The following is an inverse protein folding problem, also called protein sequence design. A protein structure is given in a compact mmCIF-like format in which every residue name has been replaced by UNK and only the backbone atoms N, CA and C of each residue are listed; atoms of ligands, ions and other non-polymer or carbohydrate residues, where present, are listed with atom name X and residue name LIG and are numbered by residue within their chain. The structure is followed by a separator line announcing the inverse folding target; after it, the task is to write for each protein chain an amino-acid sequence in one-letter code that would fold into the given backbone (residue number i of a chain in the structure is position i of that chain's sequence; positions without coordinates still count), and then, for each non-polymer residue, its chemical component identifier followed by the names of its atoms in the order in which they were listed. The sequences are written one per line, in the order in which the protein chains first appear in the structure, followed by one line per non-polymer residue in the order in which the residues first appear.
data_IF_189073062250
#
_entry.id   IF_189073062250
#
_cell.length_a   1.000
_cell.length_b   1.000
_cell.length_c   1.000
_cell.angle_alpha   90.00
_cell.angle_beta   90.00
_cell.angle_gamma   90.00
#
_symmetry.space_group_name_H-M   'P 1'
#
loop_
_entity.id
_entity.type
_entity.pdbx_description
1 polymer ?
#
# COMPACT_ATOMS: atom_id res chain seq x y z
N UNK A 1 -3.00 34.46 41.91
CA UNK A 1 -1.59 34.29 41.79
C UNK A 1 -1.38 33.95 40.10
N UNK A 2 -1.16 35.19 39.18
CA UNK A 2 -1.62 35.52 37.73
C UNK A 2 -0.42 34.60 36.88
N UNK A 3 0.15 33.79 36.58
CA UNK A 3 1.51 33.50 35.63
C UNK A 3 0.86 34.48 34.22
N UNK A 4 2.03 35.47 34.22
CA UNK A 4 1.99 36.29 33.16
C UNK A 4 3.28 35.36 32.20
N UNK A 5 2.49 35.25 31.09
CA UNK A 5 3.04 34.24 29.85
C UNK A 5 4.63 35.31 29.20
N UNK A 6 5.66 35.48 29.17
CA UNK A 6 6.62 36.16 28.02
C UNK A 6 6.37 35.28 26.73
N UNK A 7 6.12 36.33 25.43
CA UNK A 7 6.17 35.61 24.35
C UNK A 7 7.32 36.48 24.03
N UNK A 8 8.52 35.46 23.55
CA UNK A 8 9.38 36.47 22.81
C UNK A 8 9.52 35.88 21.68
N UNK A 9 9.44 36.62 20.84
CA UNK A 9 9.19 36.06 19.45
C UNK A 9 10.56 36.63 18.91
N UNK A 10 11.74 35.69 18.64
CA UNK A 10 12.57 36.32 17.70
C UNK A 10 12.43 35.90 16.73
N UNK A 11 12.52 36.70 15.74
CA UNK A 11 12.51 36.73 14.27
C UNK A 11 13.69 36.50 13.71
N UNK A 12 14.08 35.04 12.92
CA UNK A 12 15.16 34.77 12.60
C UNK A 12 15.25 34.81 10.93
N UNK A 13 16.03 35.95 10.73
CA UNK A 13 16.28 36.17 9.01
C UNK A 13 16.58 34.81 8.48
N UNK A 14 15.70 34.92 7.14
CA UNK A 14 15.38 34.17 5.79
C UNK A 14 16.57 34.07 5.36
N UNK A 15 17.65 33.51 4.92
CA UNK A 15 18.51 33.99 3.56
C UNK A 15 17.78 32.38 2.66
N UNK A 16 17.45 33.09 1.73
CA UNK A 16 16.71 32.47 0.31
C UNK A 16 17.93 32.75 -0.36
N UNK A 17 19.24 31.69 -0.57
CA UNK A 17 20.15 31.69 -1.43
C UNK A 17 20.55 30.11 -1.59
N UNK A 18 20.31 29.02 -1.92
CA UNK A 18 20.56 27.97 -2.37
C UNK A 18 19.59 26.60 -3.15
N UNK A 19 20.19 27.44 -4.25
CA UNK A 19 20.03 27.22 -5.88
C UNK A 19 21.12 26.41 -6.18
N UNK A 20 21.30 25.02 -5.72
CA UNK A 20 22.15 24.21 -6.42
C UNK A 20 21.19 23.00 -7.41
N UNK A 21 21.03 23.57 -8.41
CA UNK A 21 20.63 22.39 -9.48
C UNK A 21 21.92 21.57 -10.13
N UNK A 22 22.53 20.41 -9.38
CA UNK A 22 22.87 19.00 -9.24
C UNK A 22 22.60 18.31 -10.28
N UNK A 23 22.79 18.37 -11.78
CA UNK A 23 22.30 17.53 -12.91
C UNK A 23 23.44 16.06 -12.92
N UNK A 24 23.03 15.68 -11.68
CA UNK A 24 23.89 14.02 -11.75
C UNK A 24 22.76 13.18 -12.05
N UNK A 25 23.14 12.75 -13.61
CA UNK A 25 23.16 11.16 -14.22
C UNK A 25 22.20 10.02 -12.99
N UNK A 26 21.04 9.74 -14.38
CA UNK A 26 20.34 8.94 -14.36
C UNK A 26 19.67 8.54 -13.31
N UNK A 27 18.54 9.90 -13.73
CA UNK A 27 17.66 10.45 -13.09
C UNK A 27 16.13 9.18 -13.09
N UNK A 28 15.70 8.38 -12.13
CA UNK A 28 14.26 7.99 -12.30
C UNK A 28 13.44 9.33 -12.01
N UNK A 29 13.09 9.41 -13.60
CA UNK A 29 11.75 10.59 -13.62
C UNK A 29 10.70 10.13 -12.96
N UNK A 30 10.28 10.88 -11.04
CA UNK A 30 9.44 10.59 -10.44
C UNK A 30 7.70 11.11 -11.77
N UNK A 31 7.23 10.01 -12.01
CA UNK A 31 5.86 10.35 -12.72
C UNK A 31 4.73 11.42 -11.60
N UNK A 32 5.20 12.55 -12.85
CA UNK A 32 4.26 13.84 -12.01
C UNK A 32 3.02 13.51 -11.15
N UNK A 33 2.43 13.93 -9.97
CA UNK A 33 1.47 13.75 -9.33
C UNK A 33 0.21 13.97 -10.40
N UNK A 34 -0.09 14.51 -11.46
CA UNK A 34 -1.34 14.96 -12.45
C UNK A 34 -1.11 13.62 -13.29
N UNK A 35 -0.21 12.32 -13.65
CA UNK A 35 0.12 11.37 -13.96
C UNK A 35 -0.40 10.13 -12.88
N UNK A 36 0.01 10.54 -11.67
CA UNK A 36 -0.17 8.74 -11.30
C UNK A 36 -1.76 9.07 -10.95
N UNK A 37 -2.62 10.51 -10.98
CA UNK A 37 -3.82 11.01 -10.77
C UNK A 37 -5.18 10.13 -12.00
N UNK A 38 -4.26 10.49 -13.41
CA UNK A 38 -4.80 9.78 -15.06
C UNK A 38 -4.74 8.40 -14.28
N UNK A 39 -3.73 7.99 -14.17
CA UNK A 39 -3.20 6.30 -14.04
C UNK A 39 -4.32 5.66 -13.32
N UNK A 40 -4.28 6.33 -11.94
CA UNK A 40 -5.33 5.66 -11.19
C UNK A 40 -7.01 5.78 -11.37
N UNK A 41 -7.35 6.71 -11.96
CA UNK A 41 -8.61 7.02 -12.23
C UNK A 41 -8.99 5.76 -13.88
N UNK A 42 -8.03 5.90 -14.90
CA UNK A 42 -8.13 4.73 -15.96
C UNK A 42 -8.23 3.53 -15.50
N UNK A 43 -7.36 2.73 -14.28
CA UNK A 43 -7.17 1.80 -14.35
C UNK A 43 -8.68 1.42 -12.72
N UNK A 44 -9.47 2.48 -12.45
CA UNK A 44 -10.74 2.39 -11.80
C UNK A 44 -11.93 2.13 -12.40
N UNK A 45 -12.20 2.60 -13.48
CA UNK A 45 -13.55 2.54 -15.09
C UNK A 45 -13.04 1.05 -15.12
N UNK A 46 -11.55 0.32 -15.30
CA UNK A 46 -11.77 -0.66 -16.42
C UNK A 46 -11.94 -1.96 -14.77
N UNK A 47 -11.47 -1.90 -13.75
CA UNK A 47 -11.79 -2.55 -12.62
C UNK A 47 -13.51 -2.49 -12.19
N UNK A 48 -14.18 -1.41 -12.64
CA UNK A 48 -15.59 -1.33 -12.50
C UNK A 48 -16.16 -2.55 -13.38
N UNK A 49 -15.75 -2.59 -14.86
CA UNK A 49 -16.59 -3.40 -15.42
C UNK A 49 -16.50 -4.96 -15.15
N UNK A 50 -15.78 -5.37 -14.08
CA UNK A 50 -15.70 -6.39 -13.25
C UNK A 50 -16.53 -7.23 -12.45
N UNK A 51 -16.55 -7.98 -12.37
CA UNK A 51 -17.45 -8.93 -11.09
C UNK A 51 -16.91 -9.06 -9.91
N UNK A 52 -17.19 -9.40 -8.95
CA UNK A 52 -16.49 -9.68 -7.33
C UNK A 52 -15.78 -10.98 -7.32
N UNK A 53 -16.58 -12.01 -8.11
CA UNK A 53 -15.63 -13.03 -8.24
C UNK A 53 -14.23 -12.74 -8.88
N UNK A 54 -14.01 -11.90 -10.02
CA UNK A 54 -12.80 -11.46 -10.73
C UNK A 54 -11.84 -10.82 -9.97
N UNK A 55 -12.52 -9.57 -9.23
CA UNK A 55 -11.66 -9.00 -8.06
C UNK A 55 -10.75 -9.48 -7.18
N UNK A 56 -11.78 -10.20 -6.16
CA UNK A 56 -11.26 -11.08 -5.84
C UNK A 56 -9.83 -12.26 -6.49
N UNK A 57 -9.88 -13.07 -7.48
CA UNK A 57 -9.03 -13.96 -7.34
C UNK A 57 -7.99 -13.08 -8.53
N UNK A 58 -7.90 -11.99 -9.24
CA UNK A 58 -6.83 -10.65 -9.02
C UNK A 58 -6.10 -10.39 -7.68
N UNK A 59 -6.59 -10.57 -6.40
CA UNK A 59 -5.92 -10.32 -5.21
C UNK A 59 -5.48 -11.57 -4.96
N UNK A 60 -6.07 -12.55 -4.89
CA UNK A 60 -5.70 -14.33 -4.95
C UNK A 60 -4.51 -14.15 -5.43
N UNK A 61 -4.36 -13.61 -6.94
CA UNK A 61 -3.29 -14.07 -7.48
C UNK A 61 -1.80 -13.35 -7.12
N UNK A 62 -2.30 -12.26 -6.08
CA UNK A 62 -1.34 -11.52 -5.87
C UNK A 62 -1.07 -11.79 -4.39
N UNK A 63 -1.60 -12.74 -3.48
CA UNK A 63 -1.50 -13.15 -2.53
C UNK A 63 -1.67 -11.99 -1.36
N UNK A 64 -3.09 -11.24 -2.36
CA UNK A 64 -3.18 -10.59 -1.23
C UNK A 64 -5.00 -10.65 -0.81
N UNK A 65 -5.28 -10.20 0.93
CA UNK A 65 -6.51 -10.25 0.95
C UNK A 65 -7.79 -10.30 0.16
N UNK A 66 -8.66 -10.92 0.07
CA UNK A 66 -9.84 -10.63 -0.96
C UNK A 66 -10.97 -10.93 -0.43
N UNK A 67 -11.50 -10.06 0.81
CA UNK A 67 -12.55 -9.68 1.56
C UNK A 67 -12.70 -8.24 1.55
N UNK A 68 -14.42 -8.11 1.31
CA UNK A 68 -15.03 -6.52 1.32
C UNK A 68 -16.02 -6.75 -0.13
N UNK A 69 -16.08 -5.60 0.25
CA UNK A 69 -17.37 -5.09 -0.98
C UNK A 69 -16.42 -4.62 -2.41
N UNK A 70 -17.04 -4.33 -3.32
CA UNK A 70 -16.95 -4.40 -4.88
C UNK A 70 -15.72 -2.98 -4.49
N UNK A 71 -16.30 -2.12 -4.08
CA UNK A 71 -15.54 -0.56 -3.60
C UNK A 71 -14.46 -0.71 -3.12
N UNK A 72 -13.81 -1.55 -1.88
CA UNK A 72 -12.93 -1.89 -1.36
C UNK A 72 -12.06 -2.88 -2.17
N UNK A 73 -12.19 -3.66 -2.57
CA UNK A 73 -11.24 -3.99 -3.59
C UNK A 73 -11.03 -3.66 -4.47
N UNK A 74 -11.46 -2.98 -5.01
CA UNK A 74 -10.91 -1.91 -6.63
C UNK A 74 -10.06 -0.93 -6.10
N UNK A 75 -10.36 -0.28 -4.59
CA UNK A 75 -9.51 0.33 -3.93
C UNK A 75 -8.23 -0.04 -3.50
N UNK A 76 -8.36 -1.28 -3.04
CA UNK A 76 -7.14 -2.23 -2.73
C UNK A 76 -6.74 -2.51 -3.87
N UNK A 77 -6.64 -2.71 -5.11
CA UNK A 77 -5.76 -3.29 -6.04
C UNK A 77 -5.45 -1.97 -7.04
N UNK A 78 -5.64 -1.05 -6.71
CA UNK A 78 -5.36 0.46 -7.26
C UNK A 78 -4.50 0.67 -6.45
N UNK A 79 -4.76 0.57 -4.82
CA UNK A 79 -3.10 0.84 -3.96
C UNK A 79 -2.17 -0.09 -4.03
N UNK A 80 -2.49 -0.91 -4.59
CA UNK A 80 -1.55 -2.38 -4.60
C UNK A 80 -0.38 -2.21 -5.78
N UNK A 81 -1.33 -1.70 -7.08
CA UNK A 81 -0.77 -1.75 -8.52
C UNK A 81 0.46 -0.32 -8.36
N UNK A 82 -0.26 0.47 -7.38
CA UNK A 82 0.71 1.84 -7.03
C UNK A 82 1.84 1.68 -6.08
N UNK A 83 1.46 1.29 -5.04
CA UNK A 83 2.60 1.06 -4.02
C UNK A 83 3.10 -0.40 -3.79
N UNK A 84 2.86 -1.93 -4.52
CA UNK A 84 3.42 -2.93 -4.29
C UNK A 84 2.52 -3.74 -3.36
N UNK A 85 2.48 -5.31 -3.43
CA UNK A 85 1.69 -5.99 -2.41
C UNK A 85 2.40 -5.82 -1.43
N UNK A 86 1.67 -6.54 -0.43
CA UNK A 86 2.38 -6.50 1.23
C UNK A 86 3.47 -8.48 0.73
N UNK A 87 4.50 -8.04 1.59
CA UNK A 87 5.34 -9.28 1.35
C UNK A 87 4.58 -10.48 2.62
N UNK A 88 5.12 -11.58 2.39
CA UNK A 88 4.96 -12.63 3.47
C UNK A 88 5.29 -12.34 4.45
N UNK A 89 5.36 -12.28 5.73
CA UNK A 89 5.64 -12.68 7.13
C UNK A 89 7.38 -13.13 6.95
N UNK A 90 8.35 -12.77 7.12
CA UNK A 90 9.54 -13.56 6.90
C UNK A 90 9.93 -15.05 8.08
N UNK A 91 9.38 -14.68 8.95
CA UNK A 91 9.18 -15.54 10.33
C UNK A 91 8.48 -16.50 10.06
N UNK A 92 7.25 -16.17 9.88
CA UNK A 92 5.93 -16.97 9.83
C UNK A 92 5.95 -17.70 8.59
N UNK A 93 5.93 -17.13 7.48
CA UNK A 93 5.65 -17.27 5.79
C UNK A 93 4.43 -17.02 5.46
N UNK A 94 3.28 -17.40 6.48
CA UNK A 94 2.07 -17.87 6.02
C UNK A 94 1.25 -16.69 6.08
N UNK A 95 1.73 -15.24 7.28
CA UNK A 95 0.77 -14.22 7.66
C UNK A 95 1.43 -12.72 6.67
N UNK A 96 0.71 -12.60 5.94
CA UNK A 96 0.83 -10.51 5.44
C UNK A 96 1.45 -9.62 6.10
N UNK A 97 2.05 -9.04 6.02
CA UNK A 97 2.03 -7.94 6.94
C UNK A 97 1.78 -7.04 6.46
N UNK A 98 1.16 -6.30 7.88
CA UNK A 98 0.37 -5.12 7.73
C UNK A 98 0.88 -3.56 8.17
N UNK A 99 0.45 -2.51 7.57
CA UNK A 99 0.94 -1.50 8.18
C UNK A 99 0.08 -0.63 9.18
N UNK A 100 1.10 -0.72 10.31
CA UNK A 100 0.86 0.14 11.57
C UNK A 100 1.22 1.52 11.29
N UNK A 101 0.41 2.82 11.40
CA UNK A 101 0.74 4.02 11.17
C UNK A 101 0.47 4.41 12.15
N UNK A 102 1.74 5.23 13.25
CA UNK A 102 1.86 5.84 14.29
C UNK A 102 1.77 7.35 14.11
N UNK A 103 0.23 7.96 14.81
CA UNK A 103 0.04 9.16 14.40
C UNK A 103 1.22 10.04 14.85
N UNK A 104 1.77 10.08 15.84
CA UNK A 104 2.50 10.93 16.72
C UNK A 104 4.18 10.95 15.90
N UNK A 105 4.46 9.96 14.86
CA UNK A 105 5.98 9.76 14.86
C UNK A 105 5.97 9.56 12.91
N UNK A 106 4.94 9.87 12.58
CA UNK A 106 4.91 9.93 11.40
C UNK A 106 5.52 8.70 10.64
N UNK A 107 5.97 7.43 11.69
CA UNK A 107 6.41 6.20 11.39
C UNK A 107 5.46 5.42 10.98
N UNK A 108 5.46 4.51 10.18
CA UNK A 108 4.63 3.23 9.22
C UNK A 108 5.99 1.66 10.21
N UNK A 109 5.00 1.18 11.26
CA UNK A 109 5.82 -0.29 11.00
C UNK A 109 5.48 -1.14 10.29
N UNK A 110 5.87 -2.29 10.09
CA UNK A 110 5.06 -3.00 9.57
C UNK A 110 4.99 -4.48 10.83
N UNK A 111 3.90 -5.13 10.67
CA UNK A 111 3.37 -6.33 11.86
C UNK A 111 3.14 -6.97 11.28
N UNK A 112 3.41 -8.62 11.40
CA UNK A 112 2.92 -9.53 11.37
C UNK A 112 1.26 -9.81 12.25
N UNK A 113 0.48 -9.62 11.35
CA UNK A 113 -1.20 -10.24 12.20
C UNK A 113 -1.46 -11.36 12.72
N UNK A 114 -0.21 -11.89 12.97
CA UNK A 114 -0.09 -13.27 13.50
C UNK A 114 -1.56 -14.52 13.08
N UNK A 115 -0.73 -15.27 12.40
CA UNK A 115 -1.80 -16.60 12.23
C UNK A 115 -1.54 -17.62 13.33
N UNK A 116 -2.09 -18.44 13.91
CA UNK A 116 -1.62 -19.25 15.07
C UNK A 116 -0.69 -20.33 14.23
N UNK A 117 0.60 -20.54 14.50
CA UNK A 117 1.35 -21.11 13.66
C UNK A 117 1.14 -22.50 14.77
N UNK A 118 0.61 -24.10 14.27
CA UNK A 118 0.74 -24.89 14.70
C UNK A 118 -0.94 -25.34 14.41
N UNK A 119 -1.17 -26.42 13.77
CA UNK A 119 -2.41 -27.45 13.83
C UNK A 119 -1.93 -29.03 13.59
N UNK A 120 -0.66 -29.04 14.41
CA UNK A 120 -0.56 -30.09 15.35
C UNK A 120 -0.65 -30.34 16.38
N UNK A 121 -1.52 -30.99 17.04
CA UNK A 121 -2.01 -31.53 17.90
C UNK A 121 -0.90 -31.48 19.69
N UNK A 122 -1.05 -30.90 20.05
CA UNK A 122 0.01 -30.50 21.65
C UNK A 122 0.55 -29.10 21.00
N UNK A 123 0.51 -28.40 20.05
CA UNK A 123 1.64 -27.06 19.83
C UNK A 123 0.49 -25.92 20.83
N UNK A 124 1.36 -25.32 21.59
CA UNK A 124 0.62 -24.09 22.14
C UNK A 124 0.61 -23.02 20.94
N UNK A 125 -0.15 -22.06 21.10
CA UNK A 125 -0.42 -20.95 20.48
C UNK A 125 -0.29 -19.85 20.35
N UNK A 126 0.97 -19.90 19.68
CA UNK A 126 2.06 -18.65 19.59
C UNK A 126 1.65 -18.46 18.35
N UNK A 127 1.33 -16.49 18.60
CA UNK A 127 1.26 -15.67 17.73
C UNK A 127 2.47 -15.18 17.17
N UNK A 128 2.76 -14.67 15.85
CA UNK A 128 3.50 -13.95 15.42
C UNK A 128 3.64 -12.78 15.67
N UNK A 129 4.83 -12.75 16.40
CA UNK A 129 5.48 -11.09 17.06
C UNK A 129 6.66 -10.64 15.77
N UNK A 130 6.47 -11.13 14.81
CA UNK A 130 7.59 -10.43 13.68
C UNK A 130 6.70 -8.55 13.62
N UNK A 131 7.96 -7.72 13.52
CA UNK A 131 7.60 -6.34 13.66
C UNK A 131 8.92 -6.14 12.95
N UNK A 132 8.89 -5.39 11.80
CA UNK A 132 10.05 -4.33 11.15
C UNK A 132 9.57 -3.15 10.44
N UNK A 133 10.67 -2.03 10.55
CA UNK A 133 10.25 -0.56 9.90
C UNK A 133 10.62 -0.64 8.59
N UNK A 134 11.07 -1.56 7.67
CA UNK A 134 10.94 -1.19 6.58
C UNK A 134 10.64 -3.08 5.73
N UNK A 135 9.80 -2.44 4.46
CA UNK A 135 9.58 -4.43 3.97
C UNK A 135 9.72 -3.78 2.53
N UNK A 136 10.53 -4.86 1.64
CA UNK A 136 10.61 -5.14 0.20
C UNK A 136 8.89 -5.43 -0.35
N UNK A 137 8.28 -4.46 -0.49
CA UNK A 137 6.98 -4.39 -1.32
C UNK A 137 6.76 -5.63 -2.76
N UNK A 138 6.33 -6.17 -3.09
CA UNK A 138 6.27 -7.22 -3.94
C UNK A 138 5.68 -6.49 -5.12
N UNK A 139 6.10 -6.47 -6.46
CA UNK A 139 5.20 -5.94 -7.34
C UNK A 139 4.38 -6.23 -7.63
N UNK A 140 2.77 -5.92 -8.11
CA UNK A 140 1.24 -6.08 -8.11
C UNK A 140 1.16 -6.49 -9.77
N UNK A 141 1.22 -7.69 -9.88
CA UNK A 141 0.85 -8.05 -11.43
C UNK A 141 -0.91 -8.10 -11.47
N UNK A 142 -1.45 -6.90 -12.22
CA UNK A 142 -2.40 -7.16 -13.28
C UNK A 142 -2.18 -8.52 -14.51
N UNK A 143 -3.41 -9.32 -14.33
CA UNK A 143 -3.40 -10.49 -15.53
C UNK A 143 -3.60 -9.26 -16.98
N UNK A 144 -2.53 -10.16 -17.97
CA UNK A 144 -2.46 -8.81 -18.91
C UNK A 144 -3.50 -9.02 -19.92
N UNK A 145 -4.62 -10.09 -19.97
CA UNK A 145 -5.89 -9.84 -20.38
C UNK A 145 -7.11 -9.29 -19.82
N UNK A 146 -6.47 -8.65 -18.96
CA UNK A 146 -7.74 -7.39 -18.08
C UNK A 146 -8.53 -6.94 -19.49
N UNK A 147 -8.24 -6.46 -20.74
CA UNK A 147 -8.88 -6.03 -21.62
C UNK A 147 -9.70 -7.15 -22.07
N UNK A 148 -9.34 -8.49 -22.20
CA UNK A 148 -10.42 -9.56 -23.19
C UNK A 148 -11.22 -9.92 -21.95
N UNK A 149 -10.98 -9.97 -20.79
CA UNK A 149 -11.92 -10.10 -19.68
C UNK A 149 -12.94 -9.19 -19.98
N UNK A 150 -12.22 -7.84 -20.07
CA UNK A 150 -13.65 -6.38 -19.66
C UNK A 150 -14.57 -6.54 -21.01
N UNK A 151 -13.87 -6.86 -22.25
CA UNK A 151 -14.34 -7.27 -23.59
C UNK A 151 -15.72 -8.64 -23.30
N UNK A 152 -14.86 -9.92 -23.41
CA UNK A 152 -16.17 -11.14 -23.00
C UNK A 152 -17.16 -10.42 -21.49
N UNK A 153 -17.21 -9.60 -20.50
CA UNK A 153 -17.95 -9.16 -19.81
C UNK A 153 -18.97 -8.21 -20.15
N UNK A 154 -18.45 -7.64 -21.38
CA UNK A 154 -19.49 -6.56 -21.91
C UNK A 154 -20.47 -7.45 -22.97
N UNK A 155 -20.17 -8.67 -23.46
CA UNK A 155 -21.66 -9.40 -24.50
C UNK A 155 -22.16 -9.92 -23.64
N UNK A 156 -21.91 -10.56 -21.92
CA UNK A 156 -22.99 -11.03 -21.39
C UNK A 156 -23.76 -9.85 -20.63
N UNK A 157 -23.77 -8.73 -20.42
CA UNK A 157 -24.95 -7.48 -20.39
C UNK A 157 -25.59 -7.64 -21.06
#
# INVERSE_FOLDING_TARGET
MSLKRNHNEEDLPYDPDDDDDDDSDDEHVPLSKKQKKSKALSLRVQLNVLTIPILKNILRLNHQNPFGNKGELISRIIYLVRNGGYPSCPKCKSGRLKIRLHRRKNQSKFYCPGFPMGFRAGDSFYQCDYVTDTCNKQPFILPSNLNLIIEFNSIFK
#
